data_IF_220627664803
#
_entry.id   IF_220627664803
#
_cell.length_a   1.000
_cell.length_b   1.000
_cell.length_c   1.000
_cell.angle_alpha   90.00
_cell.angle_beta   90.00
_cell.angle_gamma   90.00
#
_symmetry.space_group_name_H-M   'P 1'
#
loop_
_entity.id
_entity.type
_entity.pdbx_description
1 polymer ?
#
# COMPACT_ATOMS: atom_id res chain seq x y z
N UNK A 1 -8.81 4.52 -3.93
CA UNK A 1 -7.23 4.34 -4.73
C UNK A 1 -7.28 5.50 -4.91
N UNK A 2 -8.19 6.54 -5.19
CA UNK A 2 -7.75 7.95 -5.82
C UNK A 2 -7.36 8.70 -3.96
N UNK A 3 -7.44 8.85 -3.03
CA UNK A 3 -6.96 9.54 -1.81
C UNK A 3 -5.91 9.07 -1.86
N UNK A 4 -5.60 7.76 -1.70
CA UNK A 4 -4.11 7.29 -1.41
C UNK A 4 -3.14 7.86 -2.65
N UNK A 5 -3.59 7.53 -4.35
CA UNK A 5 -2.86 7.98 -5.15
C UNK A 5 -2.32 9.26 -4.80
N UNK A 6 -3.03 10.37 -4.92
CA UNK A 6 -3.04 11.66 -4.76
C UNK A 6 -2.08 12.13 -3.41
N UNK A 7 -2.70 11.56 -2.29
CA UNK A 7 -1.84 11.89 -0.77
C UNK A 7 -0.96 11.54 -0.99
N UNK A 8 -0.41 10.18 -1.55
CA UNK A 8 0.95 9.51 -1.11
C UNK A 8 1.53 10.56 -2.34
N UNK A 9 1.04 10.84 -3.28
CA UNK A 9 1.81 11.79 -4.35
C UNK A 9 2.56 12.95 -4.03
N UNK A 10 1.31 13.87 -3.43
CA UNK A 10 1.68 15.41 -2.39
C UNK A 10 2.45 15.08 -1.83
N UNK A 11 2.60 14.21 -0.71
CA UNK A 11 3.52 13.88 0.65
C UNK A 11 4.70 13.39 0.10
N UNK A 12 4.94 12.72 -0.56
CA UNK A 12 5.95 12.62 -1.33
C UNK A 12 7.08 13.50 -2.35
N UNK A 13 6.25 14.46 -2.99
CA UNK A 13 6.66 15.69 -3.69
C UNK A 13 6.83 16.74 -2.20
N UNK A 14 6.47 16.95 -1.52
CA UNK A 14 6.78 17.64 -0.30
C UNK A 14 7.87 17.45 0.52
N UNK A 15 8.21 16.10 0.55
CA UNK A 15 8.67 15.43 1.61
C UNK A 15 10.32 15.53 0.46
N UNK A 16 9.97 15.53 -1.12
CA UNK A 16 11.22 15.86 -1.67
C UNK A 16 12.05 17.17 -1.83
N UNK A 17 10.98 18.04 -1.65
CA UNK A 17 11.38 19.61 -1.76
C UNK A 17 12.94 20.28 -1.11
N UNK A 18 13.36 19.44 0.27
CA UNK A 18 14.38 20.02 0.51
C UNK A 18 15.34 19.19 -0.04
N UNK A 19 15.53 18.31 -0.91
CA UNK A 19 16.90 17.55 -1.47
C UNK A 19 16.79 17.72 -2.53
N UNK A 20 15.72 18.14 -3.56
CA UNK A 20 16.32 18.13 -5.07
C UNK A 20 14.91 19.74 -5.55
N UNK A 21 15.61 19.83 -6.74
CA UNK A 21 15.34 21.34 -7.16
C UNK A 21 14.11 20.98 -8.00
N UNK A 22 14.09 20.03 -8.54
CA UNK A 22 13.23 19.48 -9.03
C UNK A 22 12.82 18.04 -9.36
N UNK A 23 11.15 17.53 -8.64
CA UNK A 23 10.76 16.25 -8.60
C UNK A 23 9.76 16.46 -9.69
N UNK A 24 9.98 15.55 -10.53
CA UNK A 24 8.89 14.96 -11.74
C UNK A 24 8.03 13.62 -12.09
N UNK A 25 7.09 13.56 -11.73
CA UNK A 25 6.76 12.35 -12.49
C UNK A 25 5.88 11.59 -11.00
N UNK A 26 4.61 10.63 -11.69
CA UNK A 26 3.71 9.73 -10.43
C UNK A 26 4.52 9.08 -9.99
N UNK A 27 5.77 8.49 -9.87
CA UNK A 27 6.33 7.50 -8.98
C UNK A 27 5.86 7.39 -7.52
N UNK A 28 6.33 8.66 -6.63
CA UNK A 28 5.89 8.51 -5.19
C UNK A 28 4.70 8.08 -4.79
N UNK A 29 3.75 8.78 -5.73
CA UNK A 29 2.20 7.98 -5.77
C UNK A 29 2.11 6.69 -5.67
N UNK A 30 2.96 5.84 -7.11
CA UNK A 30 3.00 4.64 -7.55
C UNK A 30 3.46 3.80 -6.31
N UNK A 31 4.45 4.14 -5.70
CA UNK A 31 5.08 3.78 -4.54
C UNK A 31 4.23 3.72 -3.27
N UNK A 32 3.47 4.61 -3.27
CA UNK A 32 2.35 4.90 -2.00
C UNK A 32 1.50 3.72 -2.21
N UNK A 33 1.60 3.33 -3.22
CA UNK A 33 0.04 2.30 -3.97
C UNK A 33 1.32 0.46 -3.24
N UNK A 34 2.10 0.56 -3.78
CA UNK A 34 3.22 -0.46 -3.74
C UNK A 34 3.10 -0.62 -1.86
N UNK A 35 3.78 0.34 -1.29
CA UNK A 35 3.65 0.39 0.35
C UNK A 35 2.00 -0.59 1.20
N UNK A 36 0.70 0.48 0.38
CA UNK A 36 -0.42 0.00 0.78
C UNK A 36 -0.14 -1.67 0.35
N UNK A 37 -0.32 -2.06 -0.81
CA UNK A 37 -0.30 -3.18 -1.22
C UNK A 37 0.32 -4.25 -0.38
N UNK A 38 1.59 -3.76 -0.37
CA UNK A 38 2.44 -5.17 0.42
C UNK A 38 2.32 -5.10 2.08
N UNK A 39 1.50 -4.16 2.36
CA UNK A 39 0.45 -4.38 3.74
C UNK A 39 -0.82 -5.14 3.75
N UNK A 40 -1.22 -4.52 2.82
CA UNK A 40 -3.39 -5.38 2.48
C UNK A 40 -3.39 -6.78 1.86
N UNK A 41 -1.80 -6.81 0.71
CA UNK A 41 -1.94 -7.84 0.62
C UNK A 41 -0.60 -8.44 -0.02
N UNK A 42 -0.13 -8.85 1.09
CA UNK A 42 1.71 -9.25 0.87
C UNK A 42 1.96 -10.20 0.02
N UNK A 43 1.01 -11.17 0.02
CA UNK A 43 1.32 -12.62 -0.73
C UNK A 43 1.15 -12.90 -2.18
N UNK A 44 0.42 -10.83 -2.55
CA UNK A 44 0.18 -11.35 -3.67
C UNK A 44 1.70 -11.32 -4.85
N UNK A 45 1.91 -11.77 -5.53
CA UNK A 45 2.80 -11.88 -6.37
C UNK A 45 2.44 -10.91 -7.74
N UNK A 46 3.60 -10.20 -7.88
CA UNK A 46 4.00 -9.56 -8.74
C UNK A 46 5.38 -9.50 -9.27
N UNK A 47 6.05 -9.38 -10.83
CA UNK A 47 6.89 -9.35 -11.35
C UNK A 47 7.86 -7.72 -11.27
N UNK A 48 9.14 -8.05 -10.70
CA UNK A 48 9.86 -7.17 -10.30
C UNK A 48 11.43 -7.42 -11.22
N UNK A 49 11.64 -6.73 -11.90
CA UNK A 49 12.50 -7.04 -12.83
C UNK A 49 12.68 -8.06 -13.96
N UNK A 50 11.92 -8.71 -14.01
CA UNK A 50 11.22 -9.80 -15.02
C UNK A 50 11.55 -11.10 -13.40
N UNK A 51 11.52 -11.00 -12.99
CA UNK A 51 11.49 -12.11 -11.53
C UNK A 51 9.72 -12.03 -10.31
N UNK A 52 9.79 -12.84 -10.81
CA UNK A 52 8.30 -13.39 -9.91
C UNK A 52 8.39 -13.11 -8.42
N UNK A 53 7.88 -12.22 -7.33
CA UNK A 53 7.82 -12.30 -5.92
C UNK A 53 7.16 -11.72 -5.55
N UNK A 54 6.57 -11.98 -4.09
CA UNK A 54 5.52 -11.45 -3.65
C UNK A 54 5.91 -10.29 -3.11
N UNK A 55 4.39 -9.09 -3.02
CA UNK A 55 4.29 -8.15 -2.54
C UNK A 55 4.97 -7.42 -1.67
N UNK A 56 5.03 -7.98 -0.43
CA UNK A 56 6.43 -7.35 0.56
C UNK A 56 7.35 -7.86 0.18
N UNK A 57 8.01 -8.43 -0.28
CA UNK A 57 9.42 -8.49 -0.91
C UNK A 57 9.85 -7.71 -1.74
N UNK A 58 8.12 -7.23 -2.57
CA UNK A 58 8.97 -6.01 -3.56
C UNK A 58 9.32 -4.90 -3.01
N UNK A 59 7.80 -4.74 -2.19
CA UNK A 59 8.60 -3.09 -1.63
C UNK A 59 9.42 -3.06 -0.69
N UNK A 60 10.54 -4.30 0.50
CA UNK A 60 11.72 -3.99 1.11
C UNK A 60 12.56 -4.11 -0.52
N UNK A 61 12.63 -4.54 -1.51
CA UNK A 61 13.26 -4.19 -2.36
C UNK A 61 13.33 -2.99 -3.06
N UNK A 62 12.49 -2.42 -3.27
CA UNK A 62 12.29 -1.19 -3.91
C UNK A 62 13.03 -0.26 -2.59
N UNK A 63 12.59 -0.09 -1.72
CA UNK A 63 12.94 0.55 -0.32
C UNK A 63 14.07 0.44 -0.11
N UNK A 64 14.97 -0.65 -0.45
CA UNK A 64 16.51 -0.94 -0.12
C UNK A 64 17.39 0.04 -1.05
N UNK A 65 17.04 -0.51 -2.49
CA UNK A 65 17.30 0.17 -3.70
C UNK A 65 17.13 2.00 -3.56
N UNK A 66 16.03 2.52 -3.17
CA UNK A 66 15.79 3.81 -3.35
C UNK A 66 16.72 4.48 -1.66
N UNK A 67 16.98 3.69 -0.56
CA UNK A 67 17.63 3.67 0.67
C UNK A 67 19.42 3.52 -0.10
N UNK A 68 19.65 3.23 -0.89
CA UNK A 68 21.09 2.71 -1.47
C UNK A 68 21.61 4.65 -2.46
N UNK A 69 19.92 4.53 -2.85
CA UNK A 69 19.89 5.76 -3.80
C UNK A 69 20.53 7.11 -3.41
N UNK A 70 19.67 7.05 -2.25
CA UNK A 70 19.99 8.29 -1.67
C UNK A 70 21.31 8.83 -1.61
N UNK A 71 22.12 7.43 -1.25
CA UNK A 71 23.80 8.31 -1.26
C UNK A 71 24.34 8.40 -2.47
N UNK A 72 24.15 7.65 -3.28
CA UNK A 72 24.51 7.89 -4.98
C UNK A 72 23.75 9.16 -5.70
N UNK A 73 24.48 10.01 -6.45
CA UNK A 73 24.45 10.93 -7.30
C UNK A 73 23.49 10.45 -8.27
N UNK A 74 22.04 10.56 -8.52
CA UNK A 74 20.94 10.01 -9.40
C UNK A 74 20.01 10.87 -9.46
N UNK A 75 19.38 10.84 -11.16
CA UNK A 75 18.35 11.93 -11.44
C UNK A 75 17.20 11.16 -10.92
N UNK A 76 17.13 10.29 -10.36
CA UNK A 76 15.81 9.64 -9.69
C UNK A 76 15.89 10.41 -8.01
N UNK A 77 14.53 10.14 -7.64
CA UNK A 77 13.73 11.04 -6.78
C UNK A 77 13.59 10.08 -5.55
N UNK A 78 14.92 9.43 -5.16
CA UNK A 78 14.70 8.37 -3.73
C UNK A 78 14.09 8.55 -3.16
N UNK A 79 14.01 9.83 -2.15
CA UNK A 79 13.38 10.39 -1.16
C UNK A 79 11.91 10.21 -1.38
N UNK A 80 11.44 11.15 -2.52
CA UNK A 80 9.99 10.87 -3.46
C UNK A 80 9.73 9.08 -3.47
N UNK A 81 10.58 8.28 -3.11
CA UNK A 81 9.63 6.70 -3.53
C UNK A 81 9.49 6.21 -1.87
N UNK A 82 10.89 6.31 -1.34
CA UNK A 82 10.58 6.09 0.46
C UNK A 82 9.39 7.10 0.96
N UNK A 83 9.22 7.90 1.22
CA UNK A 83 8.01 9.19 1.61
C UNK A 83 6.54 8.25 1.03
N UNK A 84 6.72 8.10 -0.33
CA UNK A 84 5.60 7.48 -0.78
C UNK A 84 5.03 6.10 -0.51
N UNK A 85 6.26 5.25 -0.10
CA UNK A 85 6.39 3.60 0.70
C UNK A 85 6.03 3.86 1.98
N UNK A 86 6.60 4.72 3.04
CA UNK A 86 5.72 4.93 3.60
C UNK A 86 4.14 5.42 4.34
N UNK A 87 4.09 6.69 3.40
CA UNK A 87 2.43 6.73 3.30
C UNK A 87 1.68 5.40 3.22
N UNK A 88 1.93 4.44 2.21
CA UNK A 88 1.40 3.52 1.85
C UNK A 88 0.88 2.76 2.68
N UNK A 89 1.87 2.42 3.38
CA UNK A 89 2.25 1.51 4.81
C UNK A 89 1.35 2.12 5.46
N UNK A 90 1.14 3.12 6.18
CA UNK A 90 0.80 3.70 7.60
C UNK A 90 -1.10 3.84 6.36
N UNK A 91 -1.45 3.97 5.58
CA UNK A 91 -2.41 3.96 4.87
C UNK A 91 -3.05 2.36 4.59
N UNK A 92 -2.07 1.53 4.60
CA UNK A 92 -2.25 -0.12 4.29
C UNK A 92 -2.40 -0.59 6.10
N UNK A 93 -1.96 -0.21 6.93
CA UNK A 93 -1.92 -0.44 8.46
C UNK A 93 -3.65 -0.23 8.44
N UNK A 94 -3.75 1.20 8.41
CA UNK A 94 -5.33 2.07 8.77
C UNK A 94 -6.19 1.03 7.78
N UNK A 95 -6.16 0.94 7.05
CA UNK A 95 -7.27 0.10 6.12
C UNK A 95 -7.53 -1.68 6.57
N UNK A 96 -6.44 -1.99 6.82
CA UNK A 96 -6.17 -3.70 7.47
C UNK A 96 -7.21 -3.84 8.46
N UNK A 97 -7.04 -2.46 9.74
CA UNK A 97 -7.85 -2.40 10.89
C UNK A 97 -9.41 -2.30 9.88
N UNK A 98 -9.82 -1.82 9.38
CA UNK A 98 -11.41 -1.44 9.03
C UNK A 98 -11.55 -2.56 8.39
N UNK A 99 -10.93 -3.20 7.75
CA UNK A 99 -11.26 -4.40 6.83
C UNK A 99 -11.81 -5.57 7.40
N UNK A 100 -11.12 -5.89 8.77
CA UNK A 100 -10.87 -6.77 9.35
C UNK A 100 -11.98 -6.72 10.30
N UNK A 101 -12.13 -5.56 10.61
CA UNK A 101 -13.56 -5.08 11.73
C UNK A 101 -14.64 -5.22 10.80
N UNK A 102 -14.75 -5.06 9.49
CA UNK A 102 -15.89 -5.20 8.83
C UNK A 102 -16.45 -7.09 8.34
N UNK A 103 -15.33 -7.28 8.32
CA UNK A 103 -15.49 -8.96 7.63
C UNK A 103 -16.03 -10.13 8.88
N UNK A 104 -15.16 -9.49 10.30
CA UNK A 104 -16.61 -9.62 11.36
C UNK A 104 -17.70 -9.40 12.04
N UNK A 105 -17.90 -7.87 11.13
CA UNK A 105 -19.52 -7.79 11.51
C UNK A 105 -20.30 -8.44 10.41
N UNK A 106 -19.74 -8.55 9.46
CA UNK A 106 -20.51 -9.92 8.13
C UNK A 106 -20.47 -11.20 8.46
N UNK A 107 -19.60 -11.56 9.27
CA UNK A 107 -19.74 -13.12 9.75
C UNK A 107 -21.22 -13.22 10.73
N UNK A 108 -21.60 -11.93 11.92
CA UNK A 108 -22.44 -12.15 12.98
C UNK A 108 -23.55 -12.17 12.13
N UNK A 109 -23.95 -11.23 10.48
CA UNK A 109 -25.21 -11.02 10.43
C UNK A 109 -25.43 -12.38 9.38
N UNK A 110 -24.40 -13.05 8.76
CA UNK A 110 -24.43 -14.20 8.26
C UNK A 110 -25.41 -15.18 9.28
N UNK A 111 -24.41 -15.62 10.03
CA UNK A 111 -25.29 -16.37 11.54
C UNK A 111 -26.18 -16.16 11.18
N UNK A 112 -27.20 -14.76 11.63
CA UNK A 112 -28.08 -14.37 12.53
C UNK A 112 -29.34 -14.57 11.07
N UNK A 113 -28.86 -14.65 10.15
CA UNK A 113 -29.52 -14.81 8.84
C UNK A 113 -30.21 -16.26 8.46
N UNK A 114 -28.83 -17.06 9.00
CA UNK A 114 -29.06 -18.51 8.67
C UNK A 114 -29.93 -18.95 9.55
N UNK A 115 -29.69 -18.43 11.01
CA UNK A 115 -30.60 -19.06 11.95
C UNK A 115 -32.13 -18.48 11.63
N UNK A 116 -32.46 -16.98 11.32
CA UNK A 116 -33.44 -17.02 10.88
C UNK A 116 -34.46 -18.13 9.65
N UNK A 117 -33.40 -18.52 8.58
CA UNK A 117 -33.87 -18.87 7.61
C UNK A 117 -34.01 -20.62 8.28
N UNK A 118 -33.17 -21.06 9.34
CA UNK A 118 -33.45 -21.99 9.76
C UNK A 118 -34.78 -22.30 10.16
N UNK A 119 -35.16 -21.33 11.15
CA UNK A 119 -36.20 -21.36 11.86
C UNK A 119 -37.38 -21.39 11.17
N UNK A 120 -37.46 -20.88 10.31
CA UNK A 120 -38.44 -19.92 9.61
C UNK A 120 -38.83 -21.79 8.48
N UNK A 121 -38.08 -22.40 8.11
CA UNK A 121 -38.07 -23.18 6.95
C UNK A 121 -37.76 -24.48 7.06
N UNK A 122 -36.69 -24.70 7.89
CA UNK A 122 -36.67 -26.37 8.46
C UNK A 122 -37.09 -26.81 9.84
N UNK A 123 -37.82 -25.93 10.45
CA UNK A 123 -39.13 -26.48 11.19
C UNK A 123 -40.53 -26.53 10.90
#
# INVERSE_FOLDING_TARGET
FLYLYFGAGIFAGLASVPFYDAVLGASGAIFGIIGALAVLKPKMTIWVYGLPMPMFLAAIVYAAIDVLGVFIPSNVANIAHLSGIFVGVVFGLVLRKKVKRQSRDSIYISENQMQYWENRYLK
#
